data_IF_709836486985
#
_entry.id   IF_709836486985
#
_cell.length_a   1.000
_cell.length_b   1.000
_cell.length_c   1.000
_cell.angle_alpha   90.00
_cell.angle_beta   90.00
_cell.angle_gamma   90.00
#
_symmetry.space_group_name_H-M   'P 1'
#
loop_
_entity.id
_entity.type
_entity.pdbx_description
1 polymer ?
#
# COMPACT_ATOMS: atom_id res chain seq x y z
N UNK A 1 -7.31 10.92 -26.71
CA UNK A 1 -7.68 10.71 -25.63
C UNK A 1 -6.94 11.88 -25.04
N UNK A 2 -7.53 12.66 -24.35
CA UNK A 2 -7.46 14.19 -23.86
C UNK A 2 -6.67 14.15 -22.47
N UNK A 3 -6.04 15.38 -22.12
CA UNK A 3 -5.45 15.47 -21.01
C UNK A 3 -5.85 14.81 -19.64
N UNK A 4 -7.07 15.44 -19.53
CA UNK A 4 -8.32 15.15 -18.62
C UNK A 4 -8.46 13.04 -18.13
N UNK A 5 -8.74 12.97 -18.77
CA UNK A 5 -9.12 11.24 -19.42
C UNK A 5 -7.92 10.61 -19.11
N UNK A 6 -6.52 10.94 -19.89
CA UNK A 6 -5.00 10.18 -19.45
C UNK A 6 -4.92 10.35 -17.63
N UNK A 7 -4.77 11.55 -17.29
CA UNK A 7 -4.86 12.06 -15.94
C UNK A 7 -5.47 10.94 -15.06
N UNK A 8 -6.89 10.59 -15.46
CA UNK A 8 -7.86 10.17 -14.76
C UNK A 8 -7.61 8.57 -15.24
N UNK A 9 -7.24 8.16 -16.49
CA UNK A 9 -6.95 6.40 -15.87
C UNK A 9 -5.57 6.79 -15.66
N UNK A 10 -4.48 7.39 -15.49
CA UNK A 10 -3.16 7.18 -14.48
C UNK A 10 -3.33 6.97 -13.32
N UNK A 11 -4.48 7.67 -12.76
CA UNK A 11 -4.57 8.29 -11.38
C UNK A 11 -6.02 6.89 -10.60
N UNK A 12 -6.37 5.96 -11.96
CA UNK A 12 -7.28 5.07 -11.22
C UNK A 12 -5.99 3.36 -11.59
N UNK A 13 -5.27 3.43 -12.74
CA UNK A 13 -4.33 2.42 -12.44
C UNK A 13 -3.03 2.70 -11.35
N UNK A 14 -2.74 3.57 -10.63
CA UNK A 14 -2.21 3.69 -9.38
C UNK A 14 -2.43 3.66 -8.51
N UNK A 15 -3.60 3.77 -8.29
CA UNK A 15 -4.58 3.51 -6.94
C UNK A 15 -4.92 2.38 -6.59
N UNK A 16 -5.08 1.56 -8.10
CA UNK A 16 -5.11 0.02 -8.47
C UNK A 16 -3.60 -0.95 -7.67
N UNK A 17 -2.84 -0.60 -7.68
CA UNK A 17 -1.56 -0.90 -7.47
C UNK A 17 -0.92 -0.58 -6.11
N UNK A 18 -1.36 -2.07 -5.69
CA UNK A 18 -0.46 -2.00 -3.66
C UNK A 18 0.86 -1.15 -4.17
N UNK A 19 0.90 -0.55 -2.62
CA UNK A 19 2.67 0.44 -2.83
C UNK A 19 2.89 0.69 -1.48
N UNK A 20 2.39 0.11 -0.86
CA UNK A 20 2.89 1.00 0.87
C UNK A 20 4.42 0.75 0.86
N UNK A 21 4.82 1.74 1.79
CA UNK A 21 6.11 2.32 1.66
C UNK A 21 7.09 1.18 2.13
N UNK A 22 8.22 0.84 1.16
CA UNK A 22 9.24 -0.24 0.87
C UNK A 22 8.65 -1.34 -0.10
N UNK A 23 7.22 -1.29 -0.58
CA UNK A 23 6.92 -2.00 -1.38
C UNK A 23 6.69 -1.54 -2.79
N UNK A 24 6.97 -0.46 -3.61
CA UNK A 24 6.82 0.69 -4.62
C UNK A 24 7.26 -0.60 -5.88
N UNK A 25 7.84 -1.33 -5.98
CA UNK A 25 8.18 -1.81 -6.82
C UNK A 25 7.36 -1.84 -8.40
N UNK A 26 6.15 -2.27 -8.13
CA UNK A 26 4.86 -2.50 -9.43
C UNK A 26 4.61 -1.25 -9.37
N UNK A 27 4.38 0.09 -8.40
CA UNK A 27 3.90 1.46 -8.87
C UNK A 27 4.81 1.62 -9.66
N UNK A 28 6.46 1.74 -9.50
CA UNK A 28 7.13 2.30 -9.95
C UNK A 28 7.76 1.56 -11.60
N UNK A 29 7.17 0.39 -11.77
CA UNK A 29 7.53 -0.46 -12.90
C UNK A 29 6.55 0.46 -13.90
N UNK A 30 5.16 0.26 -13.61
CA UNK A 30 3.85 0.86 -13.93
C UNK A 30 4.22 2.23 -14.71
N UNK A 31 4.40 3.54 -13.35
CA UNK A 31 5.20 4.83 -14.28
C UNK A 31 6.26 4.89 -14.83
N UNK A 32 7.49 3.98 -14.77
CA UNK A 32 8.52 3.71 -15.71
C UNK A 32 7.66 3.39 -17.13
N UNK A 33 7.16 2.20 -17.36
CA UNK A 33 6.56 1.87 -18.76
C UNK A 33 5.65 3.06 -19.24
N UNK A 34 4.54 3.71 -18.49
CA UNK A 34 4.17 5.01 -18.80
C UNK A 34 4.46 6.00 -19.97
N UNK A 35 6.13 6.30 -19.09
CA UNK A 35 6.87 7.09 -19.60
C UNK A 35 7.68 7.28 -20.81
N UNK A 36 7.93 5.48 -20.74
CA UNK A 36 9.16 5.23 -21.92
C UNK A 36 7.60 5.15 -23.21
N UNK A 37 6.16 5.22 -23.11
CA UNK A 37 5.21 4.38 -24.38
C UNK A 37 5.50 5.95 -24.60
N UNK A 38 5.37 7.37 -23.71
CA UNK A 38 5.15 8.66 -24.27
C UNK A 38 6.91 8.89 -25.07
N UNK A 39 7.91 8.33 -24.76
CA UNK A 39 8.81 8.45 -25.33
C UNK A 39 9.99 8.91 -24.20
N UNK A 40 9.95 8.93 -23.18
CA UNK A 40 10.98 9.63 -22.06
C UNK A 40 11.75 8.09 -21.92
N UNK A 41 13.00 8.78 -21.35
CA UNK A 41 13.89 7.32 -21.06
C UNK A 41 13.74 7.43 -19.29
N UNK A 42 12.62 7.00 -18.47
CA UNK A 42 13.38 6.96 -16.80
C UNK A 42 13.97 6.18 -16.66
N UNK A 43 14.83 6.52 -15.50
CA UNK A 43 15.48 5.90 -14.98
C UNK A 43 15.28 5.67 -13.51
N UNK A 44 15.77 4.29 -12.87
CA UNK A 44 15.20 3.78 -11.37
C UNK A 44 16.22 4.13 -10.73
N UNK A 45 16.08 4.84 -9.27
CA UNK A 45 17.32 5.58 -8.42
C UNK A 45 17.49 4.36 -7.63
N UNK A 46 18.76 3.99 -6.86
CA UNK A 46 19.31 3.36 -6.26
C UNK A 46 18.12 3.28 -4.66
N UNK A 47 17.21 4.14 -4.23
CA UNK A 47 16.13 3.67 -3.49
C UNK A 47 15.21 3.30 -4.20
N UNK A 48 14.40 2.93 -5.50
CA UNK A 48 13.78 2.80 -5.96
C UNK A 48 12.54 4.24 -6.50
N UNK A 49 13.20 4.42 -6.72
CA UNK A 49 12.78 6.38 -6.95
C UNK A 49 12.55 6.23 -7.98
N UNK A 50 12.29 7.27 -9.36
CA UNK A 50 11.79 7.33 -10.83
C UNK A 50 12.29 8.82 -10.90
N UNK A 51 13.61 8.57 -11.54
CA UNK A 51 14.17 9.87 -12.62
C UNK A 51 13.55 10.32 -13.92
N UNK A 52 13.03 10.91 -14.27
CA UNK A 52 12.06 11.22 -15.79
C UNK A 52 13.11 12.93 -15.90
N UNK A 53 13.68 12.73 -17.09
CA UNK A 53 14.30 14.10 -17.75
C UNK A 53 13.23 13.97 -18.89
N UNK A 54 12.36 15.31 -18.57
CA UNK A 54 11.24 15.97 -19.66
C UNK A 54 11.96 16.56 -20.69
N UNK A 55 13.49 16.97 -20.30
CA UNK A 55 13.94 17.98 -21.28
C UNK A 55 13.76 19.10 -21.10
N UNK A 56 14.10 20.18 -21.86
CA UNK A 56 13.99 21.88 -21.10
C UNK A 56 14.82 22.94 -22.10
N UNK A 57 14.36 24.43 -22.07
CA UNK A 57 15.30 25.26 -23.20
C UNK A 57 16.36 25.65 -22.09
N UNK A 58 16.50 25.10 -21.61
CA UNK A 58 18.03 25.76 -20.31
C UNK A 58 18.16 24.61 -19.59
N UNK A 59 19.41 24.24 -20.01
CA UNK A 59 20.09 23.25 -19.03
C UNK A 59 20.30 23.62 -17.71
N UNK A 60 21.06 25.25 -17.74
CA UNK A 60 21.73 25.59 -16.25
C UNK A 60 20.46 26.05 -15.27
N UNK A 61 19.13 25.95 -15.88
CA UNK A 61 17.97 26.28 -14.63
C UNK A 61 16.72 25.35 -14.77
N UNK A 62 17.29 23.92 -14.07
CA UNK A 62 16.47 23.34 -14.12
C UNK A 62 15.30 23.25 -13.57
N UNK A 63 14.25 23.04 -13.12
CA UNK A 63 12.73 22.70 -12.37
C UNK A 63 13.07 21.61 -12.01
N UNK A 64 12.91 21.07 -10.77
CA UNK A 64 12.54 19.68 -9.96
C UNK A 64 11.21 19.19 -9.72
N UNK A 65 10.60 18.82 -10.35
CA UNK A 65 9.29 18.23 -9.58
C UNK A 65 9.05 17.07 -9.47
N UNK A 66 8.37 17.16 -7.72
CA UNK A 66 8.45 15.86 -7.02
C UNK A 66 7.18 15.60 -6.95
N UNK A 67 6.68 13.54 -6.38
CA UNK A 67 5.73 13.30 -6.10
C UNK A 67 6.32 12.14 -5.39
N UNK A 68 4.86 11.32 -4.65
CA UNK A 68 5.73 10.43 -4.16
C UNK A 68 4.55 8.98 -4.74
N UNK A 69 4.69 7.73 -4.99
CA UNK A 69 3.70 6.76 -5.19
C UNK A 69 3.30 6.07 -4.50
N UNK A 70 4.06 5.96 -3.09
CA UNK A 70 3.79 4.83 -2.15
C UNK A 70 2.87 5.25 -1.45
N UNK A 71 1.85 4.77 -0.99
CA UNK A 71 0.24 4.38 -0.29
C UNK A 71 0.48 3.97 1.06
N UNK A 72 -0.63 3.87 2.02
CA UNK A 72 -0.51 3.38 3.03
C UNK A 72 -0.72 2.20 3.52
N UNK A 73 0.15 1.52 4.55
CA UNK A 73 0.36 0.33 4.55
C UNK A 73 0.76 0.01 5.86
N UNK A 74 0.91 -1.79 6.29
CA UNK A 74 1.63 -2.16 7.02
C UNK A 74 2.47 -3.30 6.86
N UNK A 75 3.80 -3.79 7.83
CA UNK A 75 4.15 -4.99 7.75
C UNK A 75 3.22 -6.10 8.88
N UNK A 76 4.00 -7.32 8.39
CA UNK A 76 3.40 -8.54 9.22
C UNK A 76 4.84 -8.11 10.44
N UNK A 77 4.37 -8.06 11.41
CA UNK A 77 4.93 -8.30 12.70
C UNK A 77 5.51 -9.90 13.05
N UNK A 78 4.05 -10.03 13.55
CA UNK A 78 4.34 -11.39 13.80
C UNK A 78 3.18 -12.40 13.90
N UNK A 79 2.88 -13.70 13.21
CA UNK A 79 1.70 -14.43 12.84
C UNK A 79 2.21 -15.37 14.78
N UNK A 80 0.29 -15.20 14.94
CA UNK A 80 0.17 -15.82 16.07
C UNK A 80 -0.05 -17.01 15.92
N UNK A 81 -0.03 -17.96 17.49
CA UNK A 81 -0.33 -19.22 17.02
C UNK A 81 -2.02 -19.93 16.69
N UNK A 82 -2.77 -18.56 16.51
CA UNK A 82 -4.16 -19.05 15.70
C UNK A 82 -4.28 -18.35 14.78
N UNK A 83 -3.26 -18.31 13.96
CA UNK A 83 -3.18 -17.64 12.48
C UNK A 83 -2.98 -16.17 12.21
N UNK A 84 -3.82 -15.54 13.08
CA UNK A 84 -3.90 -14.47 13.18
C UNK A 84 -2.59 -13.30 12.90
N UNK A 85 -2.54 -12.12 12.51
CA UNK A 85 -1.61 -11.36 12.25
C UNK A 85 -1.32 -10.53 13.33
N UNK A 86 -0.20 -10.12 14.30
CA UNK A 86 0.19 -8.36 14.44
C UNK A 86 0.90 -7.75 13.59
N UNK A 87 0.49 -6.59 13.01
CA UNK A 87 1.40 -5.74 12.35
C UNK A 87 1.71 -4.99 12.95
N UNK A 88 2.91 -3.96 12.11
CA UNK A 88 3.76 -2.76 12.55
C UNK A 88 3.35 -1.48 11.26
N UNK A 89 2.64 -0.53 11.37
CA UNK A 89 2.64 0.45 10.48
C UNK A 89 3.94 0.73 9.38
N UNK A 90 3.69 0.90 8.55
CA UNK A 90 4.17 1.42 7.57
C UNK A 90 4.03 2.82 6.94
N UNK A 91 4.94 3.76 7.50
CA UNK A 91 4.15 5.58 7.41
C UNK A 91 3.32 5.90 8.12
N UNK A 92 2.40 6.84 7.36
CA UNK A 92 1.15 7.18 8.86
C UNK A 92 -0.36 6.76 8.43
N UNK A 93 0.04 5.13 8.72
CA UNK A 93 -1.29 4.35 8.66
C UNK A 93 -2.37 5.02 10.00
N UNK A 94 -2.87 5.25 10.04
CA UNK A 94 -3.95 5.88 10.99
C UNK A 94 -4.85 4.18 11.91
N UNK A 95 -4.55 3.65 12.64
CA UNK A 95 -5.38 2.82 12.95
C UNK A 95 -6.89 2.19 13.12
N UNK A 96 -7.33 4.32 13.43
CA UNK A 96 -8.81 4.01 13.41
C UNK A 96 -9.42 4.31 12.15
N UNK A 97 -8.47 4.07 11.23
CA UNK A 97 -9.07 4.06 9.82
C UNK A 97 -9.14 2.67 9.28
N UNK A 98 -8.91 2.10 9.81
CA UNK A 98 -8.24 0.59 9.56
C UNK A 98 -9.51 -0.67 9.71
N UNK A 99 -9.94 -0.39 10.95
CA UNK A 99 -11.26 -1.17 11.43
C UNK A 99 -12.00 -2.08 10.70
N UNK A 100 -12.68 -3.19 10.33
CA UNK A 100 -13.41 -3.57 9.24
C UNK A 100 -12.88 -3.31 7.65
N UNK A 101 -11.31 -3.10 7.38
CA UNK A 101 -11.06 -2.76 6.42
C UNK A 101 -10.78 -3.68 5.81
N UNK A 102 -10.44 -4.32 4.75
CA UNK A 102 -9.83 -5.22 3.75
C UNK A 102 -8.63 -5.05 3.20
N UNK A 103 -7.79 -6.06 3.57
CA UNK A 103 -6.26 -5.94 2.88
C UNK A 103 -5.75 -7.12 2.05
N UNK A 104 -4.67 -6.94 1.01
CA UNK A 104 -4.10 -8.08 0.64
C UNK A 104 -2.61 -8.19 1.46
N UNK A 105 -2.84 -9.64 1.99
CA UNK A 105 -1.30 -9.74 2.74
C UNK A 105 -0.17 -10.64 1.61
N UNK A 106 0.95 -9.78 0.97
CA UNK A 106 1.80 -10.35 0.60
C UNK A 106 2.85 -11.69 1.16
N UNK A 107 3.33 -12.41 0.73
CA UNK A 107 3.95 -13.53 1.33
C UNK A 107 5.39 -13.63 0.37
N UNK A 108 6.46 -13.50 0.97
CA UNK A 108 7.97 -14.11 0.18
C UNK A 108 7.78 -14.71 -0.92
N UNK A 109 6.78 -15.93 -0.69
CA UNK A 109 6.87 -17.10 -1.51
C UNK A 109 5.97 -16.72 -2.37
N UNK A 110 5.22 -14.96 -2.76
CA UNK A 110 4.81 -14.60 -3.63
C UNK A 110 2.93 -15.15 -3.76
N UNK A 111 2.31 -15.56 -2.90
CA UNK A 111 0.93 -15.89 -2.55
C UNK A 111 0.67 -14.40 -1.49
N UNK A 112 -0.42 -14.30 -2.67
CA UNK A 112 -1.29 -13.08 -1.81
C UNK A 112 -2.95 -13.94 -0.98
N UNK A 113 -3.14 -13.47 0.13
CA UNK A 113 -4.26 -14.05 1.13
C UNK A 113 -4.99 -12.42 1.55
N UNK A 114 -6.03 -12.53 1.23
CA UNK A 114 -7.27 -11.59 2.35
C UNK A 114 -7.19 -11.99 3.57
N UNK A 115 -7.31 -10.63 4.16
CA UNK A 115 -7.70 -10.52 5.40
C UNK A 115 -8.51 -9.15 5.86
N UNK A 116 -8.91 -9.04 7.00
CA UNK A 116 -9.69 -8.18 7.38
C UNK A 116 -9.04 -7.33 9.05
N UNK A 117 -8.59 -5.93 8.82
CA UNK A 117 -8.66 -5.51 10.32
C UNK A 117 -9.82 -5.75 11.58
N UNK A 118 -9.11 -6.06 12.20
CA UNK A 118 -10.32 -5.80 13.74
C UNK A 118 -9.51 -5.61 15.04
N UNK A 119 -10.09 -5.57 15.93
CA UNK A 119 -9.77 -5.42 17.43
C UNK A 119 -9.52 -6.87 17.69
N UNK A 120 -8.39 -7.13 18.40
CA UNK A 120 -7.85 -8.88 18.72
C UNK A 120 -9.33 -9.01 19.72
N UNK A 121 -10.33 -7.78 20.05
CA UNK A 121 -11.43 -8.22 20.88
C UNK A 121 -12.92 -7.80 20.40
N UNK A 122 -12.57 -8.31 19.19
CA UNK A 122 -13.57 -7.33 18.28
C UNK A 122 -15.19 -7.58 18.22
N UNK A 123 -15.65 -8.56 19.18
CA UNK A 123 -17.37 -9.05 19.58
C UNK A 123 -17.95 -7.68 20.57
N UNK A 124 -18.86 -7.26 20.34
CA UNK A 124 -18.85 -6.34 21.17
C UNK A 124 -20.19 -6.56 22.29
N UNK A 125 -20.64 -7.78 21.82
CA UNK A 125 -21.86 -8.79 22.95
C UNK A 125 -20.48 -9.35 23.87
N UNK A 126 -19.44 -9.52 23.82
CA UNK A 126 -18.68 -10.33 24.75
C UNK A 126 -17.57 -9.28 25.38
N UNK A 127 -17.60 -7.88 24.74
CA UNK A 127 -15.96 -7.00 25.10
C UNK A 127 -17.44 -6.49 25.62
N UNK A 128 -17.49 -5.87 26.51
CA UNK A 128 -18.19 -4.88 27.25
C UNK A 128 -16.82 -2.99 27.06
N UNK A 129 -15.90 -3.31 26.58
CA UNK A 129 -15.18 -2.12 26.94
C UNK A 129 -15.12 -1.98 25.62
N UNK A 130 -15.28 -2.34 24.23
CA UNK A 130 -15.32 -2.49 23.03
C UNK A 130 -15.43 -0.94 22.48
N UNK A 131 -16.32 -0.57 23.03
CA UNK A 131 -16.45 1.34 22.29
C UNK A 131 -15.64 2.28 23.03
N UNK A 132 -14.65 2.04 24.25
CA UNK A 132 -13.91 2.46 24.95
C UNK A 132 -12.40 2.39 24.63
N UNK A 133 -12.19 1.03 24.38
CA UNK A 133 -11.08 0.31 23.47
C UNK A 133 -10.27 1.32 22.38
N UNK A 134 -9.06 1.89 22.62
CA UNK A 134 -8.43 2.91 21.59
C UNK A 134 -8.00 1.67 20.49
N UNK A 135 -8.21 1.99 19.35
CA UNK A 135 -7.30 1.39 18.21
C UNK A 135 -5.89 1.79 18.08
N UNK A 136 -5.43 0.98 18.08
CA UNK A 136 -3.73 1.12 18.35
C UNK A 136 -3.36 -0.42 17.33
N UNK A 137 -2.11 -0.44 16.91
CA UNK A 137 -1.36 -1.70 16.21
C UNK A 137 -0.96 -2.67 17.12
N UNK A 138 -0.82 -2.24 18.93
CA UNK A 138 -1.36 -3.17 19.59
C UNK A 138 -2.52 -3.69 19.92
N UNK A 139 -4.00 -2.86 19.45
CA UNK A 139 -5.24 -3.60 20.25
C UNK A 139 -5.92 -4.17 18.79
N UNK A 140 -5.33 -4.54 17.83
CA UNK A 140 -5.86 -4.05 16.46
C UNK A 140 -4.85 -5.77 15.84
N UNK A 141 -5.28 -6.63 15.01
CA UNK A 141 -4.81 -7.92 14.40
C UNK A 141 -5.16 -7.86 12.64
N UNK A 142 -4.92 -8.33 11.99
CA UNK A 142 -5.59 -9.41 10.92
C UNK A 142 -5.94 -10.61 10.66
N UNK A 143 -6.91 -11.04 10.76
CA UNK A 143 -7.69 -12.29 10.36
C UNK A 143 -7.89 -12.58 8.98
N UNK A 144 -7.05 -13.59 8.60
CA UNK A 144 -7.03 -14.07 7.62
C UNK A 144 -8.22 -14.66 7.12
N UNK A 145 -8.65 -14.58 5.85
CA UNK A 145 -9.74 -15.30 5.33
C UNK A 145 -9.26 -16.63 4.51
N UNK A 146 -9.11 -17.38 5.43
CA UNK A 146 -8.68 -18.84 5.09
C UNK A 146 -10.32 -19.55 5.63
N UNK A 147 -10.52 -20.10 4.13
CA UNK A 147 -11.86 -20.48 3.70
C UNK A 147 -11.41 -22.20 4.43
N UNK A 148 -12.14 -22.84 5.69
CA UNK A 148 -11.89 -23.52 6.00
C UNK A 148 -11.73 -25.14 5.15
N UNK A 149 -12.42 -24.95 4.42
CA UNK A 149 -12.05 -26.03 2.85
C UNK A 149 -10.96 -26.68 2.80
N UNK A 150 -9.47 -25.44 2.56
CA UNK A 150 -8.43 -25.79 2.85
C UNK A 150 -7.62 -25.62 3.35
N UNK A 151 -7.78 -25.87 4.61
CA UNK A 151 -7.34 -26.75 5.66
C UNK A 151 -7.16 -28.46 5.75
#
# INVERSE_FOLDING_TARGET
>A
MNEIDFILEQLKDLTAIDSPTGFTEYAAEHVMNVYKKMGYAPVRTAKGGIFIDLGGKNEDDAILLTAHMDTLGAMVHTVKNDGRLKLTPLGGLNPNNTEGENCRIYTRGGRIYDGTFQLIDASIHVNGDYNEKKRTFDTMEVVLDLSLIHI
#
